data_IF_047497917688
#
_entry.id   IF_047497917688
#
_cell.length_a   1.000
_cell.length_b   1.000
_cell.length_c   1.000
_cell.angle_alpha   90.00
_cell.angle_beta   90.00
_cell.angle_gamma   90.00
#
_symmetry.space_group_name_H-M   'P 1'
#
loop_
_entity.id
_entity.type
_entity.pdbx_description
1 polymer ?
#
# COMPACT_ATOMS: atom_id res chain seq x y z
N UNK A 1 32.87 -17.82 -16.65
CA UNK A 1 32.96 -17.20 -17.16
C UNK A 1 33.23 -15.61 -17.18
N UNK A 2 34.05 -14.85 -17.98
CA UNK A 2 35.06 -14.07 -17.77
C UNK A 2 34.26 -12.98 -18.19
N UNK A 3 33.08 -12.62 -16.67
CA UNK A 3 32.95 -11.26 -16.44
C UNK A 3 33.43 -9.61 -17.03
N UNK A 4 34.66 -9.34 -17.32
CA UNK A 4 35.54 -8.73 -17.63
C UNK A 4 34.76 -7.49 -19.14
N UNK A 5 34.59 -8.54 -20.04
CA UNK A 5 34.30 -7.93 -20.94
C UNK A 5 32.19 -7.93 -21.59
N UNK A 6 31.77 -8.37 -20.31
CA UNK A 6 30.28 -8.58 -20.23
C UNK A 6 29.85 -6.98 -20.25
N UNK A 7 29.19 -6.32 -21.33
CA UNK A 7 28.51 -5.18 -21.13
C UNK A 7 27.52 -5.01 -20.02
N UNK A 8 26.97 -3.95 -20.10
CA UNK A 8 25.58 -3.45 -19.19
C UNK A 8 24.75 -3.97 -19.93
N UNK A 9 24.36 -3.94 -21.12
CA UNK A 9 23.50 -4.63 -22.32
C UNK A 9 23.31 -5.99 -22.07
N UNK A 10 24.16 -6.65 -22.24
CA UNK A 10 24.66 -8.36 -22.30
C UNK A 10 24.21 -8.86 -20.66
N UNK A 11 24.05 -8.18 -19.55
CA UNK A 11 23.85 -8.44 -18.21
C UNK A 11 22.07 -8.22 -18.41
N UNK A 12 21.93 -7.43 -18.86
CA UNK A 12 20.14 -6.58 -19.18
C UNK A 12 19.31 -7.90 -19.85
N UNK A 13 19.87 -8.17 -20.67
CA UNK A 13 19.42 -9.29 -21.64
C UNK A 13 19.49 -10.85 -20.65
N UNK A 14 20.49 -11.06 -20.36
CA UNK A 14 20.83 -12.47 -19.55
C UNK A 14 19.65 -12.15 -17.99
N UNK A 15 19.97 -10.71 -17.45
CA UNK A 15 18.55 -10.97 -16.92
C UNK A 15 17.24 -11.19 -17.19
N UNK A 16 16.82 -10.53 -18.25
CA UNK A 16 15.59 -10.47 -18.88
C UNK A 16 15.18 -11.98 -19.19
N UNK A 17 16.00 -12.82 -19.94
CA UNK A 17 16.01 -14.06 -20.46
C UNK A 17 15.77 -15.23 -19.12
N UNK A 18 15.98 -15.33 -18.06
CA UNK A 18 16.43 -15.64 -16.73
C UNK A 18 15.30 -16.27 -16.19
N UNK A 19 15.11 -17.35 -16.03
CA UNK A 19 13.54 -18.20 -15.03
C UNK A 19 13.89 -17.74 -13.88
N UNK A 20 12.73 -17.08 -13.27
CA UNK A 20 13.03 -17.04 -11.70
C UNK A 20 12.02 -17.44 -10.79
N UNK A 21 11.91 -18.69 -11.39
CA UNK A 21 11.47 -20.03 -10.49
C UNK A 21 12.75 -20.79 -9.53
N UNK A 22 13.65 -20.14 -9.64
CA UNK A 22 14.62 -21.14 -9.34
C UNK A 22 14.97 -20.40 -7.37
N UNK A 23 15.27 -21.32 -6.79
CA UNK A 23 15.04 -20.91 -5.16
C UNK A 23 16.06 -20.51 -4.97
N UNK A 24 16.31 -19.27 -3.89
CA UNK A 24 17.18 -18.54 -2.97
C UNK A 24 18.93 -19.44 -3.09
N UNK A 25 19.27 -18.90 -3.00
CA UNK A 25 20.64 -19.44 -2.58
C UNK A 25 21.30 -19.21 -1.28
N UNK A 26 21.78 -20.36 -0.60
CA UNK A 26 21.97 -20.53 0.59
C UNK A 26 22.60 -19.05 0.95
N UNK A 27 22.04 -18.92 2.52
CA UNK A 27 22.72 -17.44 2.96
C UNK A 27 24.08 -17.69 3.63
N UNK A 28 24.35 -19.00 4.18
CA UNK A 28 25.92 -18.96 4.39
C UNK A 28 26.82 -19.00 3.58
N UNK A 29 26.43 -19.22 2.02
CA UNK A 29 27.49 -19.03 0.96
C UNK A 29 27.29 -17.53 0.89
N UNK A 30 26.36 -16.83 0.58
CA UNK A 30 26.21 -15.48 0.20
C UNK A 30 27.11 -14.58 1.36
N UNK A 31 26.96 -14.87 2.67
CA UNK A 31 27.88 -13.91 3.61
C UNK A 31 28.90 -14.15 3.29
N UNK A 32 29.82 -15.76 3.57
CA UNK A 32 30.75 -16.03 3.55
C UNK A 32 31.89 -15.53 2.97
N UNK A 33 31.64 -15.09 1.64
CA UNK A 33 32.80 -14.65 0.66
C UNK A 33 33.21 -13.17 0.31
N UNK A 34 33.14 -12.09 1.23
CA UNK A 34 33.14 -11.01 1.13
C UNK A 34 34.58 -10.72 1.64
N UNK A 35 35.10 -10.35 0.09
CA UNK A 35 36.28 -9.84 0.18
C UNK A 35 36.58 -8.54 -0.45
N UNK A 36 37.33 -7.78 -0.57
CA UNK A 36 37.02 -6.09 -0.72
C UNK A 36 38.54 -6.61 -2.49
N UNK A 37 37.91 -5.72 -3.34
CA UNK A 37 38.76 -5.98 -4.74
C UNK A 37 39.60 -4.97 -4.41
N UNK A 38 41.14 -5.31 -4.67
CA UNK A 38 42.06 -4.15 -4.93
C UNK A 38 42.01 -3.24 -6.19
N UNK A 39 41.00 -3.45 -6.90
CA UNK A 39 41.14 -3.22 -8.62
C UNK A 39 39.95 -2.58 -8.89
N UNK A 40 39.25 -1.68 -9.65
CA UNK A 40 38.06 -0.92 -9.73
C UNK A 40 37.61 -2.24 -11.29
N UNK A 41 38.32 -2.55 -11.58
CA UNK A 41 37.94 -3.18 -13.02
C UNK A 41 37.59 -4.78 -12.43
N UNK A 42 38.54 -5.56 -11.21
CA UNK A 42 38.28 -6.77 -10.45
C UNK A 42 36.57 -6.51 -10.00
N UNK A 43 36.57 -5.35 -9.19
CA UNK A 43 35.14 -4.80 -8.68
C UNK A 43 34.25 -4.72 -9.87
N UNK A 44 34.18 -4.43 -10.29
CA UNK A 44 32.90 -4.35 -11.43
C UNK A 44 32.63 -5.56 -12.28
N UNK A 45 33.37 -6.37 -12.42
CA UNK A 45 33.37 -7.85 -13.10
C UNK A 45 32.16 -8.94 -11.89
N UNK A 46 33.40 -8.52 -10.24
CA UNK A 46 32.61 -9.13 -9.13
C UNK A 46 31.28 -8.70 -8.81
N UNK A 47 30.73 -7.94 -9.26
CA UNK A 47 29.40 -6.71 -8.91
C UNK A 47 28.46 -7.48 -10.03
N UNK A 48 29.08 -7.65 -11.31
CA UNK A 48 28.51 -8.40 -12.86
C UNK A 48 28.12 -9.75 -12.26
N UNK A 49 28.86 -10.29 -11.94
CA UNK A 49 28.84 -11.79 -11.30
C UNK A 49 27.92 -11.97 -9.92
N UNK A 50 28.00 -10.99 -8.92
CA UNK A 50 27.16 -11.87 -7.89
C UNK A 50 26.26 -11.49 -8.27
N UNK A 51 25.49 -10.17 -9.00
CA UNK A 51 24.41 -9.63 -9.31
C UNK A 51 24.00 -10.97 -10.15
N UNK A 52 24.27 -11.18 -10.92
CA UNK A 52 23.39 -12.38 -11.97
C UNK A 52 23.41 -14.24 -11.18
N UNK A 53 24.47 -14.08 -10.13
CA UNK A 53 24.58 -15.18 -9.48
C UNK A 53 23.51 -15.45 -8.58
N UNK A 54 23.37 -14.39 -7.63
CA UNK A 54 22.53 -14.02 -6.41
C UNK A 54 21.24 -13.37 -6.26
N UNK A 55 20.71 -12.89 -8.16
CA UNK A 55 19.54 -12.66 -8.38
C UNK A 55 18.27 -12.20 -7.00
N UNK A 56 18.07 -13.80 -6.75
CA UNK A 56 17.12 -13.80 -6.17
C UNK A 56 17.07 -13.37 -4.60
N UNK A 57 18.26 -13.32 -3.81
CA UNK A 57 18.60 -12.97 -2.31
C UNK A 57 18.60 -11.80 -2.61
N UNK A 58 18.96 -11.03 -3.49
CA UNK A 58 18.96 -9.41 -3.87
C UNK A 58 17.41 -8.97 -3.59
N UNK A 59 16.59 -9.66 -4.20
CA UNK A 59 15.53 -9.27 -4.74
C UNK A 59 14.51 -9.37 -3.33
N UNK A 60 14.86 -10.19 -2.64
CA UNK A 60 14.02 -10.63 -1.05
C UNK A 60 14.88 -9.56 -0.24
N UNK A 61 16.16 -9.36 -0.30
CA UNK A 61 16.96 -7.95 0.50
C UNK A 61 16.21 -6.95 0.03
N UNK A 62 15.76 -6.90 -1.18
CA UNK A 62 15.21 -5.50 -1.23
C UNK A 62 13.58 -5.39 -0.83
N UNK A 63 12.63 -6.52 -1.03
CA UNK A 63 11.90 -6.05 -0.48
C UNK A 63 11.61 -6.59 0.82
N UNK A 64 12.45 -6.76 1.59
CA UNK A 64 12.68 -7.14 3.20
C UNK A 64 12.76 -5.44 3.65
N UNK A 65 13.68 -5.11 2.87
CA UNK A 65 14.28 -3.10 3.05
C UNK A 65 13.32 -2.42 3.29
N UNK A 66 12.26 -2.93 1.68
CA UNK A 66 11.52 -1.47 1.20
C UNK A 66 10.20 -1.97 2.44
N UNK A 67 9.60 -3.33 3.02
CA UNK A 67 8.92 -3.73 3.87
C UNK A 67 8.96 -3.03 5.10
N UNK A 68 10.86 -3.30 5.69
CA UNK A 68 10.89 -2.44 6.93
C UNK A 68 10.94 -0.85 6.56
N UNK A 69 11.45 -0.46 5.90
CA UNK A 69 11.21 0.89 5.95
C UNK A 69 9.39 1.64 5.76
N UNK A 70 8.60 0.40 5.44
CA UNK A 70 6.75 0.85 5.54
C UNK A 70 6.98 0.67 6.74
N UNK A 71 7.37 -0.65 7.67
CA UNK A 71 7.12 -0.71 8.79
C UNK A 71 8.00 0.49 9.92
N UNK A 72 8.94 0.97 9.11
CA UNK A 72 9.31 2.21 10.38
C UNK A 72 8.67 3.37 10.13
N UNK A 73 8.20 3.66 9.42
CA UNK A 73 7.23 4.66 8.90
C UNK A 73 5.54 4.69 8.91
N UNK A 74 5.01 3.56 10.15
CA UNK A 74 3.86 3.34 10.66
C UNK A 74 2.74 4.12 10.27
N UNK A 75 3.14 5.73 10.81
CA UNK A 75 2.03 6.48 10.37
C UNK A 75 2.44 6.70 9.08
N UNK A 76 2.93 6.83 7.91
CA UNK A 76 2.67 6.76 6.42
C UNK A 76 1.93 5.49 5.89
N UNK A 77 1.42 4.43 6.79
CA UNK A 77 0.41 3.13 5.89
C UNK A 77 -0.48 3.94 6.57
N UNK A 78 -0.77 4.76 8.29
CA UNK A 78 -2.20 4.63 8.68
C UNK A 78 -2.28 6.19 7.68
N UNK A 79 -1.35 7.01 7.58
CA UNK A 79 -1.99 8.00 6.44
C UNK A 79 -2.72 7.73 4.98
N UNK A 80 -1.76 6.99 4.55
CA UNK A 80 -2.15 6.35 3.15
C UNK A 80 -3.62 5.21 3.32
N UNK A 81 -3.79 4.49 4.64
CA UNK A 81 -5.27 3.75 5.09
C UNK A 81 -6.22 5.35 4.99
N UNK A 82 -6.04 6.13 5.70
CA UNK A 82 -7.14 7.30 5.94
C UNK A 82 -6.95 8.38 4.40
N UNK A 83 -6.07 8.63 3.87
CA UNK A 83 -6.41 8.98 2.84
C UNK A 83 -6.77 8.17 1.53
N UNK A 84 -6.93 6.57 1.58
CA UNK A 84 -7.32 5.87 0.72
C UNK A 84 -9.28 5.96 1.36
N UNK A 85 -9.40 5.90 2.89
CA UNK A 85 -10.92 5.36 3.27
C UNK A 85 -11.18 6.98 3.13
N UNK A 86 -10.81 8.20 3.16
CA UNK A 86 -11.28 9.55 2.40
C UNK A 86 -12.14 9.52 1.28
N UNK A 87 -11.00 8.81 0.26
CA UNK A 87 -11.30 8.74 -1.18
C UNK A 87 -12.65 7.55 -1.22
N UNK A 88 -12.66 6.79 -0.63
CA UNK A 88 -13.65 5.39 -1.01
C UNK A 88 -15.17 6.52 -0.36
N UNK A 89 -15.10 7.82 1.04
CA UNK A 89 -15.91 8.20 1.53
C UNK A 89 -16.79 8.79 0.51
N UNK A 90 -15.87 9.43 -0.51
CA UNK A 90 -16.51 10.53 -1.98
C UNK A 90 -17.60 9.50 -2.88
N UNK A 91 -17.12 8.02 -2.48
CA UNK A 91 -18.13 7.25 -3.32
C UNK A 91 -19.34 7.37 -2.81
N UNK A 92 -20.54 7.70 -3.45
CA UNK A 92 -21.70 7.21 -3.00
C UNK A 92 -22.61 6.20 -2.86
N UNK A 93 -22.13 5.40 -3.34
CA UNK A 93 -22.50 4.05 -3.39
C UNK A 93 -21.43 3.32 -1.61
N UNK A 94 -20.40 3.44 -1.56
CA UNK A 94 -19.80 3.25 -0.24
C UNK A 94 -20.05 3.87 1.00
N UNK A 95 -20.17 5.34 0.71
CA UNK A 95 -20.89 6.10 2.09
C UNK A 95 -22.24 5.71 2.59
N UNK A 96 -22.93 5.07 1.72
CA UNK A 96 -24.87 4.77 2.21
C UNK A 96 -24.51 3.30 2.90
N UNK A 97 -23.87 1.99 1.94
CA UNK A 97 -23.28 0.92 2.33
C UNK A 97 -23.14 0.90 3.77
N UNK A 98 -21.71 1.58 3.97
CA UNK A 98 -21.34 1.80 5.33
C UNK A 98 -22.04 2.71 6.55
N UNK A 99 -22.70 3.50 5.91
CA UNK A 99 -23.95 4.47 6.72
C UNK A 99 -24.49 3.06 7.57
N UNK A 100 -25.58 2.19 6.60
CA UNK A 100 -26.40 1.23 6.92
C UNK A 100 -25.71 0.21 7.95
N UNK A 101 -24.39 -0.30 7.21
CA UNK A 101 -24.21 -1.01 8.32
C UNK A 101 -23.56 -0.76 9.54
N UNK A 102 -22.64 0.56 9.55
CA UNK A 102 -23.03 0.98 11.16
C UNK A 102 -23.78 0.81 11.91
N UNK A 103 -25.00 1.27 11.66
CA UNK A 103 -26.12 1.75 12.08
C UNK A 103 -26.78 0.31 12.42
N UNK A 104 -27.39 -0.64 11.46
CA UNK A 104 -27.00 -1.89 11.58
C UNK A 104 -26.01 -2.21 13.42
N UNK A 105 -25.61 -2.55 13.11
CA UNK A 105 -24.21 -3.12 14.23
C UNK A 105 -24.61 -1.79 15.54
N UNK A 106 -24.69 -0.86 15.26
CA UNK A 106 -25.15 0.20 16.55
C UNK A 106 -26.37 -0.72 17.23
N UNK A 107 -27.68 -0.73 16.15
CA UNK A 107 -28.69 -1.18 16.69
C UNK A 107 -28.90 -2.48 17.49
N UNK A 108 -27.63 -3.26 17.16
CA UNK A 108 -27.87 -4.59 18.23
C UNK A 108 -26.80 -4.34 19.22
N UNK A 109 -26.05 -3.15 19.21
CA UNK A 109 -25.35 -2.97 20.93
C UNK A 109 -26.15 -1.77 21.47
N UNK A 110 -26.56 -0.67 20.94
CA UNK A 110 -27.75 0.07 21.50
C UNK A 110 -28.93 0.73 20.96
N UNK A 111 -30.03 0.26 21.11
CA UNK A 111 -30.93 1.09 20.03
C UNK A 111 -31.07 2.47 20.21
N UNK A 112 -31.20 2.95 21.12
CA UNK A 112 -31.05 4.53 21.76
C UNK A 112 -29.66 5.28 20.62
N UNK A 113 -28.52 4.75 20.87
CA UNK A 113 -27.52 5.71 20.09
C UNK A 113 -28.10 5.32 18.64
N UNK A 114 -28.47 4.52 17.85
CA UNK A 114 -28.79 4.11 16.74
C UNK A 114 -30.34 5.31 16.24
N UNK A 115 -30.68 5.74 17.04
CA UNK A 115 -31.96 6.34 17.09
C UNK A 115 -31.32 8.08 16.63
N UNK A 116 -30.44 8.14 17.08
CA UNK A 116 -29.49 9.37 17.35
C UNK A 116 -29.08 9.15 16.08
N UNK A 117 -28.49 8.39 15.36
CA UNK A 117 -27.54 8.54 14.01
C UNK A 117 -28.26 8.03 13.12
N UNK A 118 -30.08 8.09 13.03
CA UNK A 118 -31.17 8.41 11.58
C UNK A 118 -30.67 9.73 10.97
N UNK A 119 -30.82 10.33 9.91
CA UNK A 119 -30.50 11.44 9.15
C UNK A 119 -31.78 12.00 9.39
N UNK A 120 -31.30 13.38 10.00
CA UNK A 120 -32.72 14.23 9.84
C UNK A 120 -33.78 14.02 8.75
N UNK A 121 -34.75 13.62 9.32
CA UNK A 121 -36.37 13.32 8.16
C UNK A 121 -36.03 15.64 7.59
N UNK A 122 -35.60 15.21 5.93
CA UNK A 122 -35.93 16.36 5.49
C UNK A 122 -37.87 15.83 4.99
N UNK A 123 -38.38 16.58 5.60
CA UNK A 123 -39.87 16.63 4.81
C UNK A 123 -39.70 16.66 3.66
N UNK A 124 -40.28 15.45 2.93
CA UNK A 124 -40.46 15.38 1.37
C UNK A 124 -41.66 16.07 1.09
N UNK A 125 -41.52 17.09 0.76
CA UNK A 125 -42.44 17.98 -0.23
C UNK A 125 -42.76 17.30 -0.98
N UNK A 126 -43.87 16.71 -1.87
CA UNK A 126 -44.47 15.61 -2.89
C UNK A 126 -44.23 16.91 -3.84
N UNK A 127 -43.60 16.45 -4.66
CA UNK A 127 -43.23 17.19 -6.15
C UNK A 127 -42.15 18.30 -6.18
N UNK A 128 -41.30 18.50 -5.36
CA UNK A 128 -39.94 19.45 -6.08
C UNK A 128 -38.69 18.28 -6.41
N UNK A 129 -37.89 18.21 -7.27
CA UNK A 129 -36.87 17.31 -7.86
C UNK A 129 -36.07 18.22 -6.67
N UNK A 130 -35.22 16.98 -5.69
CA UNK A 130 -34.53 17.32 -4.54
C UNK A 130 -33.25 17.51 -4.86
N UNK A 131 -32.82 18.83 -5.63
CA UNK A 131 -31.76 19.58 -5.32
C UNK A 131 -30.39 18.82 -4.77
N UNK A 132 -29.95 17.88 -5.05
CA UNK A 132 -28.43 17.38 -4.58
C UNK A 132 -29.11 16.77 -3.37
N UNK A 133 -29.86 15.39 -2.92
CA UNK A 133 -29.45 14.80 -1.24
C UNK A 133 -28.18 14.45 -0.89
N UNK A 134 -28.06 15.17 0.27
CA UNK A 134 -27.37 15.63 0.55
C UNK A 134 -27.17 14.00 1.20
N UNK A 135 -25.75 13.42 1.14
CA UNK A 135 -25.61 12.35 1.65
C UNK A 135 -25.07 12.36 3.09
N UNK A 136 -25.79 11.97 3.97
CA UNK A 136 -25.14 12.00 5.75
C UNK A 136 -24.46 10.18 5.99
N UNK A 137 -23.82 10.29 6.73
CA UNK A 137 -23.13 9.00 7.12
C UNK A 137 -23.26 9.00 8.71
N UNK A 138 -23.85 8.31 9.60
CA UNK A 138 -24.66 8.40 10.89
C UNK A 138 -24.97 10.09 11.60
N UNK A 139 -25.80 10.26 10.84
CA UNK A 139 -26.47 11.81 10.68
C UNK A 139 -25.74 12.76 10.69
N UNK A 140 -24.46 13.16 10.35
CA UNK A 140 -23.47 14.20 9.91
C UNK A 140 -23.32 14.14 8.33
N UNK A 141 -22.75 15.05 8.24
CA UNK A 141 -22.72 15.08 6.35
C UNK A 141 -21.66 14.89 6.21
N UNK A 142 -21.33 13.83 4.85
CA UNK A 142 -20.25 13.57 4.42
C UNK A 142 -18.93 14.16 5.27
N UNK A 143 -19.12 15.24 4.13
CA UNK A 143 -17.83 16.62 4.44
C UNK A 143 -16.95 16.52 5.80
N UNK A 144 -17.77 16.16 7.19
CA UNK A 144 -17.31 16.08 8.57
C UNK A 144 -16.08 14.74 8.60
N UNK A 145 -16.84 13.61 7.80
CA UNK A 145 -15.97 12.02 8.07
C UNK A 145 -14.74 12.99 6.81
N UNK A 146 -14.63 13.22 5.53
CA UNK A 146 -13.58 13.62 5.27
C UNK A 146 -12.81 14.35 5.27
N UNK A 147 -12.94 15.58 6.51
CA UNK A 147 -12.37 16.63 6.86
C UNK A 147 -11.75 16.02 7.95
N UNK A 148 -12.18 15.28 9.11
CA UNK A 148 -11.50 14.47 9.84
C UNK A 148 -10.36 13.24 9.44
N UNK A 149 -10.75 12.11 8.45
CA UNK A 149 -9.64 11.40 8.39
C UNK A 149 -8.79 11.88 7.12
N UNK A 150 -9.00 13.69 6.59
CA UNK A 150 -8.48 14.55 6.16
C UNK A 150 -7.13 14.78 6.57
N UNK A 151 -7.85 15.07 8.33
CA UNK A 151 -6.83 16.34 9.27
C UNK A 151 -6.11 15.06 9.54
N UNK A 152 -6.30 13.67 9.95
CA UNK A 152 -5.67 12.41 10.07
C UNK A 152 -4.20 12.15 9.54
N UNK A 153 -4.42 12.96 8.25
CA UNK A 153 -3.36 12.55 7.33
C UNK A 153 -2.14 13.31 7.55
N UNK A 154 -1.75 14.40 8.40
CA UNK A 154 -1.11 15.25 8.97
C UNK A 154 -0.30 15.27 9.90
#
# INVERSE_FOLDING_TARGET
MDWRNVTAGDLIDALREVDWSSPPRPLSEFFSRFTVPRSYVKWNSRLKCNLYYYRTNYFIMIVLILGMGFLRRPLAIVAALLTALTVAFLNDSFAGTFSEKVTRTVRQFSPHLAAKMRPPLTPVIRGRPSTKRAIHICGQPRGVFVMIFSLGTY
#
